data_IF_417129604161
#
_entry.id   IF_417129604161
#
_cell.length_a   1.000
_cell.length_b   1.000
_cell.length_c   1.000
_cell.angle_alpha   90.00
_cell.angle_beta   90.00
_cell.angle_gamma   90.00
#
_symmetry.space_group_name_H-M   'P 1'
#
loop_
_entity.id
_entity.type
_entity.pdbx_description
1 polymer ?
#
# COMPACT_ATOMS: atom_id res chain seq x y z
N UNK A 1 -5.04 -7.43 -25.50
CA UNK A 1 -3.83 -7.72 -24.62
C UNK A 1 -4.02 -7.68 -23.53
N UNK A 2 -4.40 -9.51 -22.71
CA UNK A 2 -4.89 -9.27 -21.39
C UNK A 2 -3.61 -8.97 -20.49
N UNK A 3 -4.15 -8.01 -19.38
CA UNK A 3 -2.94 -7.86 -18.41
C UNK A 3 -3.85 -7.20 -17.18
N UNK A 4 -4.41 -7.90 -15.80
CA UNK A 4 -5.15 -8.06 -14.97
C UNK A 4 -4.55 -8.13 -13.54
N UNK A 5 -4.44 -6.64 -12.59
CA UNK A 5 -4.04 -6.86 -11.63
C UNK A 5 -4.81 -6.32 -9.95
N UNK A 6 -4.83 -7.34 -9.39
CA UNK A 6 -5.88 -7.37 -8.45
C UNK A 6 -5.40 -7.37 -6.77
N UNK A 7 -5.40 -6.71 -5.91
CA UNK A 7 -4.84 -6.90 -4.51
C UNK A 7 -5.71 -8.17 -3.72
N UNK A 8 -5.33 -9.06 -3.40
CA UNK A 8 -6.36 -10.38 -2.80
C UNK A 8 -6.13 -9.98 -1.14
N UNK A 9 -4.65 -9.73 -0.51
CA UNK A 9 -4.88 -9.00 0.90
C UNK A 9 -4.52 -8.03 0.96
N UNK A 10 -4.48 -7.23 1.88
CA UNK A 10 -4.33 -5.93 2.60
C UNK A 10 -3.93 -6.49 3.83
N UNK A 11 -2.65 -6.22 4.36
CA UNK A 11 -2.00 -6.63 5.30
C UNK A 11 -2.13 -5.19 6.41
N UNK A 12 -2.91 -5.35 7.71
CA UNK A 12 -3.06 -4.05 8.93
C UNK A 12 -1.84 -3.54 8.96
N UNK A 13 -0.84 -4.03 9.27
CA UNK A 13 -0.22 -3.72 9.76
C UNK A 13 1.20 -2.22 8.79
N UNK A 14 0.70 -0.99 9.91
CA UNK A 14 1.52 0.10 9.04
C UNK A 14 3.21 0.03 9.58
N UNK A 15 3.85 0.29 8.21
CA UNK A 15 5.38 0.16 8.52
C UNK A 15 5.85 1.31 9.07
N UNK A 16 4.87 2.20 10.19
CA UNK A 16 5.58 3.15 11.01
C UNK A 16 4.89 2.56 11.97
N UNK A 17 6.03 3.68 13.29
CA UNK A 17 5.64 2.89 14.81
C UNK A 17 5.13 4.52 15.36
N UNK A 18 3.75 3.80 15.78
CA UNK A 18 2.72 4.59 16.60
C UNK A 18 3.67 6.04 17.33
N UNK A 19 4.29 5.12 18.54
CA UNK A 19 5.11 5.90 19.40
C UNK A 19 5.87 6.85 19.25
N UNK A 20 6.64 6.28 17.97
CA UNK A 20 7.58 7.16 17.06
C UNK A 20 6.49 8.87 16.95
N UNK A 21 5.45 8.35 16.21
CA UNK A 21 4.60 8.92 15.73
C UNK A 21 3.80 10.23 17.09
N UNK A 22 3.51 9.65 17.72
CA UNK A 22 3.28 10.73 18.93
C UNK A 22 4.49 11.64 19.54
N UNK A 23 5.67 11.00 19.61
CA UNK A 23 6.88 12.06 19.95
C UNK A 23 6.67 12.77 19.05
N UNK A 24 7.17 12.64 17.85
CA UNK A 24 7.15 13.53 16.42
C UNK A 24 6.26 14.56 16.39
N UNK A 25 4.83 14.44 16.80
CA UNK A 25 3.91 15.06 16.57
C UNK A 25 3.24 15.68 17.66
N UNK A 26 4.06 15.70 19.08
CA UNK A 26 3.62 15.94 20.41
C UNK A 26 2.01 15.71 20.47
N UNK A 27 1.61 14.28 19.79
CA UNK A 27 -0.01 14.33 20.11
C UNK A 27 -0.51 14.03 21.36
N UNK A 28 -1.77 14.68 21.52
CA UNK A 28 -2.38 14.06 22.65
C UNK A 28 -2.45 13.23 23.26
N UNK A 29 -2.07 12.52 24.74
CA UNK A 29 -2.10 11.56 24.88
C UNK A 29 -3.44 10.74 25.09
N UNK A 30 -4.74 11.72 25.18
CA UNK A 30 -6.44 11.25 25.11
C UNK A 30 -6.81 10.55 23.54
N UNK A 31 -5.68 10.96 22.23
CA UNK A 31 -5.76 10.43 21.04
C UNK A 31 -5.94 9.19 21.11
N UNK A 32 -7.09 8.56 20.73
CA UNK A 32 -6.52 6.59 20.20
C UNK A 32 -5.77 6.48 19.28
N UNK A 33 -5.10 5.71 19.65
CA UNK A 33 -4.00 4.90 18.25
C UNK A 33 -4.89 4.60 17.12
N UNK A 34 -6.26 4.06 17.57
CA UNK A 34 -6.57 3.81 16.08
C UNK A 34 -7.24 5.38 15.29
N UNK A 35 -7.03 6.01 15.89
CA UNK A 35 -6.84 7.13 14.73
C UNK A 35 -5.86 7.93 14.16
N UNK A 36 -4.60 7.62 15.09
CA UNK A 36 -3.57 7.85 14.32
C UNK A 36 -3.03 7.00 13.38
N UNK A 37 -3.61 5.41 13.54
CA UNK A 37 -3.38 4.25 12.92
C UNK A 37 -4.47 5.12 11.12
N UNK A 38 -5.75 5.45 11.26
CA UNK A 38 -6.19 6.02 10.76
C UNK A 38 -5.47 6.96 9.74
N UNK A 39 -4.84 7.95 10.21
CA UNK A 39 -4.15 8.65 9.28
C UNK A 39 -3.10 8.39 8.40
N UNK A 40 -2.22 7.56 9.29
CA UNK A 40 -1.35 6.43 8.57
C UNK A 40 -1.01 5.80 7.50
N UNK A 41 -2.37 5.49 7.33
CA UNK A 41 -3.36 4.54 6.39
C UNK A 41 -3.76 5.85 5.17
N UNK A 42 -4.21 6.60 5.22
CA UNK A 42 -4.28 7.29 4.56
C UNK A 42 -3.25 8.05 3.94
N UNK A 43 -2.29 8.17 4.67
CA UNK A 43 -1.14 9.42 4.50
C UNK A 43 -0.24 7.77 3.23
N UNK A 44 -0.07 6.21 3.60
CA UNK A 44 0.30 5.59 2.97
C UNK A 44 -0.35 5.38 1.54
N UNK A 45 -1.72 5.76 1.95
CA UNK A 45 -2.51 5.08 0.48
C UNK A 45 -2.08 6.23 -0.49
N UNK A 46 -1.97 7.35 -0.13
CA UNK A 46 -1.81 8.52 -1.27
C UNK A 46 -0.34 8.51 -1.81
N UNK A 47 0.44 7.94 -0.83
CA UNK A 47 1.95 7.73 -1.26
C UNK A 47 1.87 6.83 -2.21
N UNK A 48 1.55 5.77 -2.18
CA UNK A 48 1.08 4.81 -2.90
C UNK A 48 0.41 4.79 -4.04
N UNK A 49 -0.72 5.35 -4.15
CA UNK A 49 -1.11 6.26 -5.28
C UNK A 49 0.10 7.34 -6.69
N UNK A 50 1.04 7.99 -6.23
CA UNK A 50 1.81 8.50 -6.44
C UNK A 50 3.16 7.91 -7.46
N UNK A 51 3.61 7.13 -6.38
CA UNK A 51 4.91 6.01 -6.11
C UNK A 51 4.08 4.89 -7.39
N UNK A 52 3.19 4.35 -7.48
CA UNK A 52 2.60 3.29 -7.86
C UNK A 52 3.40 1.97 -7.48
N UNK A 53 4.13 2.08 -6.09
CA UNK A 53 4.79 1.21 -5.00
C UNK A 53 3.55 0.79 -4.15
N UNK A 54 4.00 -0.50 -3.19
CA UNK A 54 2.92 -0.70 -1.99
C UNK A 54 3.90 -0.07 -0.80
N UNK A 55 3.75 0.61 -0.34
CA UNK A 55 3.99 0.68 0.92
C UNK A 55 3.90 0.08 2.09
N UNK A 56 2.78 -0.42 2.38
CA UNK A 56 2.11 -1.84 3.32
C UNK A 56 2.14 -3.08 2.75
N UNK A 57 2.64 -3.83 3.05
CA UNK A 57 2.68 -4.98 2.38
C UNK A 57 1.28 -5.85 1.89
N UNK A 58 1.07 -6.04 1.06
CA UNK A 58 0.03 -6.71 0.39
C UNK A 58 0.25 -8.07 -0.47
N UNK A 59 -0.80 -9.01 -0.58
CA UNK A 59 -0.54 -10.21 -1.63
C UNK A 59 -1.61 -9.53 -2.85
N UNK A 60 -1.02 -9.99 -4.31
CA UNK A 60 -1.35 -9.60 -5.25
C UNK A 60 -0.92 -10.74 -6.58
N UNK A 61 -2.26 -10.56 -7.17
CA UNK A 61 -2.31 -11.96 -8.46
C UNK A 61 -2.54 -10.68 -9.70
N UNK A 62 -1.29 -11.24 -10.53
CA UNK A 62 -1.36 -10.45 -11.72
C UNK A 62 -1.29 -11.26 -12.94
N UNK A 63 -2.50 -11.32 -13.65
CA UNK A 63 -3.05 -12.46 -14.43
C UNK A 63 -2.78 -11.28 -16.12
N UNK A 64 -1.63 -12.01 -16.86
CA UNK A 64 -0.87 -11.55 -17.89
C UNK A 64 -0.98 -12.46 -19.20
N UNK A 65 -1.00 -12.33 -20.44
CA UNK A 65 -1.24 -13.34 -21.82
C UNK A 65 0.35 -12.96 -22.35
N UNK A 66 1.49 -12.86 -22.02
CA UNK A 66 2.85 -12.50 -22.40
C UNK A 66 4.21 -13.44 -21.33
N UNK A 67 5.57 -13.88 -21.90
CA UNK A 67 6.13 -14.33 -21.42
C UNK A 67 7.17 -13.13 -20.75
N UNK A 68 7.28 -12.49 -20.86
CA UNK A 68 7.60 -11.48 -19.40
C UNK A 68 7.15 -10.35 -18.67
N UNK A 69 7.19 -10.62 -18.14
CA UNK A 69 5.95 -10.43 -17.10
C UNK A 69 6.47 -9.41 -15.84
N UNK A 70 6.10 -8.18 -16.00
CA UNK A 70 6.72 -7.14 -14.96
C UNK A 70 5.29 -7.14 -13.92
N UNK A 71 6.36 -7.32 -12.57
CA UNK A 71 5.62 -7.13 -11.84
C UNK A 71 5.16 -5.67 -10.88
N UNK A 72 4.32 -5.17 -11.48
CA UNK A 72 4.06 -3.65 -11.18
C UNK A 72 3.89 -3.37 -9.75
N UNK A 73 3.42 -3.52 -8.63
CA UNK A 73 3.85 -3.58 -7.14
C UNK A 73 5.24 -3.70 -6.99
N UNK A 74 6.03 -2.68 -6.65
CA UNK A 74 7.06 -3.16 -5.73
C UNK A 74 7.05 -2.46 -4.02
N UNK A 75 7.90 -2.87 -3.40
CA UNK A 75 9.02 -3.51 -3.71
C UNK A 75 8.51 -5.45 -3.83
N UNK A 76 8.55 -6.42 -4.29
CA UNK A 76 8.57 -7.38 -4.43
C UNK A 76 9.27 -8.18 -3.10
N UNK A 77 8.58 -8.58 -2.47
CA UNK A 77 8.92 -9.48 -1.37
C UNK A 77 9.09 -10.92 -1.83
N UNK A 78 7.56 -11.48 -2.29
CA UNK A 78 8.14 -13.44 -2.57
C UNK A 78 7.40 -13.17 -3.40
N UNK A 79 7.70 -14.18 -4.74
CA UNK A 79 6.36 -14.72 -5.46
C UNK A 79 6.22 -16.04 -5.28
N UNK A 80 4.83 -16.14 -4.48
CA UNK A 80 4.65 -17.60 -4.19
C UNK A 80 4.28 -18.48 -4.99
N UNK A 81 3.43 -17.99 -6.28
CA UNK A 81 3.58 -18.82 -7.22
C UNK A 81 3.18 -18.23 -8.78
N UNK A 82 3.59 -18.98 -9.66
CA UNK A 82 3.16 -19.07 -11.24
C UNK A 82 2.62 -19.63 -11.78
N UNK A 83 1.67 -19.97 -12.47
CA UNK A 83 1.12 -20.86 -13.09
C UNK A 83 0.10 -20.17 -14.32
N UNK A 84 -0.32 -21.65 -15.53
CA UNK A 84 -0.47 -21.11 -16.58
C UNK A 84 -2.34 -21.72 -16.31
N UNK A 85 -2.41 -20.94 -17.00
CA UNK A 85 -4.24 -21.62 -17.50
C UNK A 85 -4.63 -22.92 -18.44
N UNK A 86 -4.91 -23.95 -18.44
CA UNK A 86 -5.20 -25.10 -18.72
C UNK A 86 -6.11 -25.14 -20.08
N UNK A 87 -6.48 -25.61 -21.06
CA UNK A 87 -7.53 -25.75 -22.02
C UNK A 87 -8.79 -25.99 -20.97
N UNK A 88 -9.00 -26.69 -20.07
CA UNK A 88 -10.25 -27.22 -18.93
C UNK A 88 -10.35 -25.33 -18.13
N UNK A 89 -9.63 -24.30 -18.14
CA UNK A 89 -9.75 -23.20 -17.19
C UNK A 89 -9.20 -23.08 -16.18
N UNK A 90 -8.62 -24.62 -15.38
CA UNK A 90 -8.05 -24.45 -14.60
C UNK A 90 -6.62 -24.00 -14.39
N UNK A 91 -5.69 -24.01 -13.77
CA UNK A 91 -4.48 -23.35 -13.64
C UNK A 91 -3.38 -24.78 -12.86
N UNK A 92 -2.68 -24.82 -13.58
CA UNK A 92 -1.69 -25.33 -13.20
C UNK A 92 0.02 -24.30 -12.98
N UNK A 93 0.76 -25.75 -11.84
CA UNK A 93 1.98 -24.51 -11.70
C UNK A 93 3.18 -24.79 -12.73
N UNK A 94 4.05 -23.60 -12.99
CA UNK A 94 4.66 -23.58 -13.71
C UNK A 94 5.67 -23.60 -13.29
N UNK A 95 6.68 -24.79 -13.25
CA UNK A 95 7.94 -25.80 -12.79
C UNK A 95 9.10 -24.31 -12.31
N UNK A 96 10.03 -24.86 -12.22
CA UNK A 96 11.16 -23.08 -11.24
C UNK A 96 11.87 -23.13 -12.84
N UNK A 97 12.69 -24.40 -13.69
CA UNK A 97 13.33 -24.47 -14.41
C UNK A 97 12.63 -24.01 -15.96
N UNK A 98 11.73 -23.81 -15.91
CA UNK A 98 10.77 -22.84 -16.59
C UNK A 98 10.43 -21.60 -16.66
N UNK A 99 11.41 -20.95 -16.09
CA UNK A 99 11.34 -19.35 -15.69
C UNK A 99 11.99 -18.94 -14.99
N UNK A 100 12.67 -17.52 -15.20
CA UNK A 100 14.07 -16.91 -14.04
C UNK A 100 13.21 -15.27 -13.98
N UNK A 101 14.06 -14.76 -12.47
CA UNK A 101 13.76 -13.35 -12.29
C UNK A 101 14.93 -12.58 -12.63
N UNK A 102 14.36 -11.67 -13.21
CA UNK A 102 15.22 -10.46 -12.99
C UNK A 102 14.55 -9.14 -12.17
N UNK A 103 15.45 -8.51 -11.95
CA UNK A 103 15.64 -7.16 -10.98
C UNK A 103 16.05 -6.05 -12.29
N UNK A 104 15.01 -4.82 -12.51
CA UNK A 104 15.40 -3.96 -13.56
C UNK A 104 14.87 -2.72 -12.43
N UNK A 105 15.93 -1.59 -12.81
CA UNK A 105 15.37 -0.48 -12.18
C UNK A 105 14.55 -0.81 -11.04
N UNK A 106 14.52 -1.37 -9.77
CA UNK A 106 13.63 -1.61 -8.60
C UNK A 106 12.53 -2.60 -9.00
N UNK A 107 12.42 -2.85 -10.20
CA UNK A 107 11.17 -3.96 -10.47
C UNK A 107 11.56 -5.10 -11.44
N UNK A 108 10.79 -5.81 -10.38
CA UNK A 108 10.78 -7.93 -10.46
C UNK A 108 10.42 -8.09 -11.89
N UNK A 109 11.09 -8.64 -12.71
CA UNK A 109 10.27 -9.26 -14.23
C UNK A 109 10.60 -10.67 -13.95
N UNK A 110 9.74 -11.37 -14.35
CA UNK A 110 9.53 -12.75 -14.30
C UNK A 110 9.71 -13.36 -15.93
N UNK A 111 10.47 -13.99 -16.38
CA UNK A 111 10.47 -14.36 -17.95
C UNK A 111 11.04 -15.83 -18.46
N UNK A 112 9.13 -16.25 -18.63
CA UNK A 112 9.05 -17.69 -18.20
C UNK A 112 9.52 -18.97 -20.08
N UNK A 113 9.99 -19.50 -20.23
CA UNK A 113 10.13 -20.22 -21.43
C UNK A 113 8.88 -19.78 -22.74
N UNK A 114 9.45 -19.94 -23.77
CA UNK A 114 8.50 -19.68 -25.27
C UNK A 114 7.56 -20.39 -25.26
N UNK A 115 7.81 -20.91 -24.58
CA UNK A 115 6.59 -22.79 -24.78
C UNK A 115 5.04 -22.31 -24.06
N UNK A 116 4.94 -21.03 -23.22
CA UNK A 116 4.36 -20.26 -22.04
C UNK A 116 3.62 -19.35 -23.56
N UNK A 117 4.38 -19.20 -24.51
CA UNK A 117 4.11 -18.05 -25.38
C UNK A 117 2.49 -18.05 -25.89
N UNK A 118 1.64 -17.06 -26.09
CA UNK A 118 0.19 -16.65 -25.62
C UNK A 118 -0.71 -17.68 -24.58
N UNK A 119 -0.14 -18.41 -23.56
CA UNK A 119 -0.68 -18.25 -22.67
C UNK A 119 -1.14 -17.75 -21.33
N UNK A 120 -2.33 -17.88 -20.90
CA UNK A 120 -2.73 -17.05 -19.43
C UNK A 120 -1.57 -17.37 -18.08
N UNK A 121 -1.18 -16.54 -17.85
CA UNK A 121 -0.32 -16.96 -16.85
C UNK A 121 -0.65 -15.90 -15.79
N UNK A 122 -1.02 -16.75 -14.48
CA UNK A 122 -1.18 -15.73 -13.27
C UNK A 122 -0.09 -16.09 -11.91
N UNK A 123 0.88 -15.02 -11.87
CA UNK A 123 1.59 -14.45 -10.77
C UNK A 123 0.96 -14.61 -9.91
N UNK A 124 1.15 -15.05 -8.26
CA UNK A 124 0.40 -14.81 -7.13
C UNK A 124 2.29 -14.13 -6.71
N UNK A 125 2.30 -12.75 -6.10
CA UNK A 125 3.27 -12.15 -5.35
C UNK A 125 2.91 -11.34 -4.21
N UNK A 126 3.69 -11.10 -3.08
CA UNK A 126 3.34 -10.20 -2.17
C UNK A 126 4.51 -8.77 -2.49
N UNK A 127 4.18 -7.85 -2.05
CA UNK A 127 5.11 -6.75 -1.88
C UNK A 127 4.29 -5.45 -1.55
N UNK A 128 5.64 -4.81 -0.82
CA UNK A 128 5.69 -4.04 0.16
C UNK A 128 6.41 -4.20 1.46
N UNK A 129 6.53 -3.16 2.52
CA UNK A 129 7.15 -3.30 3.26
C UNK A 129 6.71 -3.66 4.91
N UNK A 130 7.83 -4.23 5.41
CA UNK A 130 7.25 -4.22 6.82
C UNK A 130 7.58 -3.56 7.68
N UNK A 131 7.06 -3.49 8.51
CA UNK A 131 7.75 -2.77 10.14
C UNK A 131 8.94 -2.41 9.90
N UNK A 132 9.71 -1.03 10.11
CA UNK A 132 11.37 -0.66 9.92
C UNK A 132 11.88 -1.09 8.87
N UNK A 133 11.04 -1.38 7.80
CA UNK A 133 12.05 -1.92 6.38
C UNK A 133 12.21 -0.37 5.75
N UNK A 134 10.78 0.21 5.98
CA UNK A 134 10.39 1.55 5.01
C UNK A 134 12.14 2.80 5.15
N UNK A 135 12.05 2.56 3.36
CA UNK A 135 13.06 3.53 3.42
C UNK A 135 12.89 4.87 4.09
N UNK A 136 13.61 5.71 4.73
CA UNK A 136 13.81 7.14 5.47
C UNK A 136 12.94 7.95 4.77
N UNK A 137 13.31 7.97 3.49
CA UNK A 137 12.48 9.15 2.55
C UNK A 137 10.90 9.15 2.64
N UNK A 138 10.67 7.73 2.22
CA UNK A 138 9.62 7.40 2.00
C UNK A 138 8.93 7.78 3.58
N UNK A 139 9.49 7.32 4.56
CA UNK A 139 8.94 7.83 6.23
C UNK A 139 8.68 8.80 6.36
N UNK A 140 9.81 9.70 5.88
CA UNK A 140 9.62 10.93 5.76
C UNK A 140 8.74 11.59 5.12
N UNK A 141 8.12 11.28 4.11
CA UNK A 141 7.05 11.65 3.07
C UNK A 141 5.70 11.51 4.25
N UNK A 142 5.59 10.16 3.92
CA UNK A 142 4.27 9.67 5.27
C UNK A 142 4.28 10.48 6.21
N UNK A 143 5.53 10.47 7.03
CA UNK A 143 5.22 11.37 8.45
C UNK A 143 4.94 13.14 8.50
N UNK A 144 5.21 13.80 7.15
CA UNK A 144 5.23 14.66 6.46
C UNK A 144 3.30 14.96 6.15
N UNK A 145 2.94 14.00 5.29
CA UNK A 145 1.81 14.05 4.88
C UNK A 145 0.60 13.78 6.47
N UNK A 146 0.85 12.41 7.27
CA UNK A 146 0.43 12.77 8.30
C UNK A 146 0.41 13.88 9.39
N UNK A 147 1.26 14.67 9.39
CA UNK A 147 1.68 16.17 9.91
C UNK A 147 0.09 16.99 9.12
N UNK A 148 0.52 17.28 7.98
CA UNK A 148 -0.76 17.67 7.32
C UNK A 148 -2.20 17.68 7.48
N UNK A 149 -2.00 16.44 7.56
CA UNK A 149 -3.93 15.75 7.99
C UNK A 149 -4.14 15.94 9.41
N UNK A 150 -3.04 15.74 10.46
CA UNK A 150 -3.45 15.99 11.38
C UNK A 150 -3.90 17.43 11.82
N UNK A 151 -3.06 18.68 11.81
CA UNK A 151 -2.91 19.64 11.41
C UNK A 151 -4.10 20.51 11.06
N UNK A 152 -4.56 19.66 9.78
CA UNK A 152 -5.34 20.50 9.03
C UNK A 152 -7.15 20.02 9.44
N UNK A 153 -6.81 18.73 10.58
CA UNK A 153 -8.21 17.93 10.97
C UNK A 153 -8.26 19.18 12.23
N UNK A 154 -7.35 19.79 12.88
CA UNK A 154 -7.23 20.56 14.39
C UNK A 154 -7.59 21.39 14.12
N UNK A 155 -7.19 22.40 12.59
CA UNK A 155 -7.49 23.83 12.57
C UNK A 155 -9.11 23.74 11.84
N UNK A 156 -9.79 22.52 11.67
CA UNK A 156 -11.29 22.57 11.27
C UNK A 156 -12.06 22.74 12.96
N UNK A 157 -11.64 21.53 13.79
CA UNK A 157 -11.92 21.22 15.16
C UNK A 157 -12.03 22.46 15.88
N UNK A 158 -11.24 23.26 15.72
CA UNK A 158 -10.56 24.57 16.65
C UNK A 158 -11.95 25.53 16.15
N UNK A 159 -12.20 25.84 14.54
CA UNK A 159 -13.15 26.63 14.40
C UNK A 159 -14.61 25.59 14.38
N UNK A 160 -15.08 24.58 14.71
CA UNK A 160 -15.69 24.00 14.91
C UNK A 160 -16.25 24.26 16.78
N UNK A 161 -15.25 24.16 17.38
CA UNK A 161 -15.40 24.60 18.58
C UNK A 161 -15.77 26.33 18.72
N UNK A 162 -15.25 27.25 17.92
CA UNK A 162 -15.72 28.90 17.91
C UNK A 162 -16.72 28.89 17.28
N UNK A 163 -17.09 28.22 16.61
CA UNK A 163 -18.88 28.37 16.42
C UNK A 163 -19.54 27.95 17.11
N UNK A 164 -19.58 26.97 17.95
CA UNK A 164 -20.41 26.46 19.10
C UNK A 164 -20.63 26.99 20.45
N UNK A 165 -19.60 27.71 20.84
CA UNK A 165 -19.36 28.98 21.24
C UNK A 165 -19.99 29.78 21.04
N UNK A 166 -19.26 30.34 19.70
CA UNK A 166 -20.49 31.80 19.96
C UNK A 166 -22.30 31.36 19.13
N UNK A 167 -22.42 30.19 19.27
CA UNK A 167 -23.68 30.01 19.44
C UNK A 167 -24.44 29.77 21.16
N UNK A 168 -23.49 29.46 22.03
CA UNK A 168 -24.14 29.41 23.86
C UNK A 168 -24.00 30.98 24.41
N UNK A 169 -23.04 31.68 23.78
CA UNK A 169 -23.07 33.04 24.34
C UNK A 169 -24.36 33.81 23.58
N UNK A 170 -25.16 33.22 22.49
CA UNK A 170 -26.26 34.27 22.21
C UNK A 170 -27.62 33.78 22.92
N UNK A 171 -27.47 32.39 24.08
CA UNK A 171 -28.62 32.28 24.69
C UNK A 171 -28.62 33.09 26.11
N UNK A 172 -27.89 33.23 26.52
CA UNK A 172 -27.57 34.11 27.82
C UNK A 172 -28.33 35.51 27.29
N UNK A 173 -29.37 35.81 27.05
CA UNK A 173 -29.89 37.40 27.40
C UNK A 173 -31.89 36.70 26.98
N UNK A 174 -32.23 36.86 27.95
CA UNK A 174 -33.40 37.35 28.11
C UNK A 174 -33.57 36.77 30.10
#
# INVERSE_FOLDING_TARGET
MLLDLHCEKKYDSIPINIQFVRKCFNVHEDLEDSYIEKLLKIACEKLESITGSSVIEKDWVLTAKRVEIKLFKGPVRNVSSISVKTRNGTYKTIPVEDYYQKINLGNRIIILSEKYMDKIIKVNYSAGYRVNELPGDLESYILRMFGDLYNGNMESKAEEYKVSKSYTMNEIRI
#
